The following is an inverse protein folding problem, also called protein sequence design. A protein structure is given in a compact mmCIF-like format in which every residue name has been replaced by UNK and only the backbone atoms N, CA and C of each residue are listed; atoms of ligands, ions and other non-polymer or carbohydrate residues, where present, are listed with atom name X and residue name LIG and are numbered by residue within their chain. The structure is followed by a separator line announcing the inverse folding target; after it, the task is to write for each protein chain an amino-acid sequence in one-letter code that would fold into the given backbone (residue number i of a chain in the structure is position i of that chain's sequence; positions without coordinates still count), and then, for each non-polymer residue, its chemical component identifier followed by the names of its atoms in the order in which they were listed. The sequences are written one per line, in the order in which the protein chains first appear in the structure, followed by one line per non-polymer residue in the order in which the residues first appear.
data_IF_884732266839
#
_entry.id   IF_884732266839
#
_cell.length_a   1.000
_cell.length_b   1.000
_cell.length_c   1.000
_cell.angle_alpha   90.00
_cell.angle_beta   90.00
_cell.angle_gamma   90.00
#
_symmetry.space_group_name_H-M   'P 1'
#
loop_
_entity.id
_entity.type
_entity.pdbx_description
1 polymer ?
#
# COMPACT_ATOMS: atom_id res chain seq x y z
N UNK A 1 -1.02 -30.58 -17.13
CA UNK A 1 -0.22 -30.04 -18.30
C UNK A 1 -1.81 -28.85 -19.24
N UNK A 2 -2.17 -28.66 -19.58
CA UNK A 2 -3.00 -27.76 -20.16
C UNK A 2 -3.83 -26.54 -19.38
N UNK A 3 -4.15 -27.30 -18.05
CA UNK A 3 -4.20 -25.84 -17.32
C UNK A 3 -3.37 -24.78 -16.59
N UNK A 4 -2.05 -25.93 -16.42
CA UNK A 4 -1.23 -25.22 -16.25
C UNK A 4 -0.56 -23.52 -17.31
N UNK A 5 -0.57 -24.59 -18.64
CA UNK A 5 -0.62 -23.71 -19.70
C UNK A 5 -1.75 -22.20 -19.82
N UNK A 6 -2.99 -22.96 -19.66
CA UNK A 6 -3.27 -21.64 -20.01
C UNK A 6 -3.40 -20.48 -18.84
N UNK A 7 -3.19 -20.98 -17.21
CA UNK A 7 -2.68 -20.02 -15.77
C UNK A 7 -1.21 -19.50 -16.82
N UNK A 8 -0.47 -19.63 -17.23
CA UNK A 8 0.92 -18.82 -17.73
C UNK A 8 -0.02 -18.31 -18.74
N UNK A 9 -0.59 -18.61 -19.69
CA UNK A 9 -1.08 -17.84 -20.77
C UNK A 9 -1.63 -16.46 -20.20
N UNK A 10 -2.65 -16.80 -19.59
CA UNK A 10 -3.48 -16.23 -18.76
C UNK A 10 -2.45 -14.80 -17.99
N UNK A 11 -1.78 -15.29 -17.27
CA UNK A 11 -1.13 -14.44 -16.28
C UNK A 11 0.11 -13.52 -17.52
N UNK A 12 0.78 -14.19 -18.64
CA UNK A 12 1.60 -13.48 -19.67
C UNK A 12 0.27 -12.30 -20.29
N UNK A 13 -0.91 -12.33 -20.67
CA UNK A 13 -1.55 -11.78 -21.37
C UNK A 13 -2.09 -10.60 -20.00
N UNK A 14 -2.08 -10.90 -18.84
CA UNK A 14 -2.44 -9.72 -17.86
C UNK A 14 -1.67 -8.75 -17.60
N UNK A 15 -0.11 -9.54 -17.71
CA UNK A 15 1.10 -8.73 -17.69
C UNK A 15 0.92 -7.68 -18.45
N UNK A 16 0.73 -7.28 -19.30
CA UNK A 16 0.64 -5.84 -20.41
C UNK A 16 -0.53 -5.30 -19.32
N UNK A 17 -1.38 -5.47 -18.32
CA UNK A 17 -2.00 -4.63 -18.28
C UNK A 17 -1.33 -4.25 -17.24
N UNK A 18 -0.83 -5.28 -16.12
CA UNK A 18 -0.03 -5.00 -14.49
C UNK A 18 1.34 -3.25 -15.03
N UNK A 19 0.46 -2.23 -13.95
CA UNK A 19 1.63 -1.66 -13.68
C UNK A 19 2.42 -2.00 -12.34
N UNK A 20 3.81 -1.49 -13.14
CA UNK A 20 4.33 -1.16 -11.60
C UNK A 20 4.23 -0.50 -10.56
N UNK A 21 4.30 -1.07 -9.06
CA UNK A 21 3.86 0.25 -8.25
C UNK A 21 4.73 0.71 -6.97
N UNK A 22 4.94 1.96 -6.72
CA UNK A 22 5.52 2.49 -5.80
C UNK A 22 5.26 1.76 -4.38
N UNK A 23 6.17 1.72 -4.02
CA UNK A 23 6.96 0.82 -2.14
C UNK A 23 5.26 2.20 -1.33
N UNK A 24 4.93 1.74 -0.36
CA UNK A 24 4.35 2.40 0.02
C UNK A 24 4.95 2.76 1.10
N UNK A 25 5.36 3.47 2.27
CA UNK A 25 5.90 3.78 3.33
C UNK A 25 5.66 2.74 4.25
N UNK A 26 5.34 1.92 4.15
CA UNK A 26 5.28 0.43 5.35
C UNK A 26 6.33 -0.53 4.14
N UNK A 27 6.25 -1.89 4.59
CA UNK A 27 6.56 -3.22 3.70
C UNK A 27 5.79 -3.47 2.65
N UNK A 28 4.66 -2.62 2.09
CA UNK A 28 3.83 -3.14 1.20
C UNK A 28 3.87 -2.01 -0.38
N UNK A 29 3.37 -3.00 -0.68
CA UNK A 29 3.17 -1.69 -2.28
C UNK A 29 1.68 -0.77 -1.80
N UNK A 30 2.06 0.52 -2.62
CA UNK A 30 1.15 1.62 -2.43
C UNK A 30 -0.40 0.89 -2.69
N UNK A 31 -0.43 0.70 -4.11
CA UNK A 31 -1.70 -0.10 -4.71
C UNK A 31 -2.31 -1.58 -4.21
N UNK A 32 -0.88 -2.30 -3.52
CA UNK A 32 -1.25 -3.71 -3.35
C UNK A 32 -0.41 -4.42 -2.30
N UNK A 33 -0.93 -4.18 -0.67
CA UNK A 33 -0.57 -4.59 0.29
C UNK A 33 -0.16 -5.87 0.06
N UNK A 34 1.11 -6.32 1.36
CA UNK A 34 1.64 -7.18 1.42
C UNK A 34 1.74 -7.80 2.66
N UNK A 35 1.50 -9.39 3.25
CA UNK A 35 1.49 -9.73 4.32
C UNK A 35 3.37 -9.90 4.98
N UNK A 36 4.43 -9.58 4.04
CA UNK A 36 5.45 -9.20 4.90
C UNK A 36 5.78 -8.22 5.97
N UNK A 37 6.64 -8.44 6.60
CA UNK A 37 6.84 -7.63 7.97
C UNK A 37 8.80 -6.92 8.13
N UNK A 38 8.73 -6.51 8.49
CA UNK A 38 10.07 -5.58 8.84
C UNK A 38 10.57 -6.11 9.92
N UNK A 39 11.91 -6.35 10.45
CA UNK A 39 12.17 -7.19 11.62
C UNK A 39 11.82 -6.14 12.54
N UNK A 40 11.52 -6.79 13.98
CA UNK A 40 11.27 -6.32 15.11
C UNK A 40 12.19 -4.99 15.66
N UNK A 41 11.65 -3.81 15.96
CA UNK A 41 12.37 -2.61 16.43
C UNK A 41 12.90 -2.02 15.37
N UNK A 42 12.54 -2.61 13.94
CA UNK A 42 12.82 -1.45 12.99
C UNK A 42 12.39 -0.21 12.86
N UNK A 43 12.89 0.72 12.87
CA UNK A 43 12.35 2.18 12.54
C UNK A 43 12.79 2.70 10.73
N UNK A 44 11.74 2.66 10.05
CA UNK A 44 12.38 2.71 8.98
C UNK A 44 11.90 4.66 8.39
N UNK A 45 11.96 4.87 7.76
CA UNK A 45 12.16 6.59 7.22
C UNK A 45 11.79 6.15 5.47
N UNK A 46 10.93 6.57 4.91
CA UNK A 46 10.81 6.84 3.82
C UNK A 46 9.85 7.67 2.84
N UNK A 47 10.60 7.90 1.56
CA UNK A 47 10.66 8.96 1.13
C UNK A 47 10.31 8.96 -0.79
N UNK A 48 9.03 8.84 -1.11
CA UNK A 48 8.64 8.32 -2.53
C UNK A 48 8.37 9.35 -3.15
N UNK A 49 8.84 9.92 -4.55
CA UNK A 49 8.66 10.23 -5.86
C UNK A 49 7.03 9.64 -5.94
N UNK A 50 5.73 10.22 -6.30
CA UNK A 50 4.83 9.43 -6.60
C UNK A 50 4.08 10.40 -7.82
N UNK A 51 3.86 9.35 -9.22
CA UNK A 51 3.25 9.81 -10.31
C UNK A 51 2.12 9.78 -10.50
N UNK A 52 1.54 10.82 -10.74
CA UNK A 52 -0.06 11.27 -11.08
C UNK A 52 -0.56 10.23 -11.05
N UNK A 53 -0.55 8.87 -11.80
CA UNK A 53 -1.53 7.56 -12.04
C UNK A 53 -1.73 6.64 -10.61
N UNK A 54 -0.53 7.50 -9.69
CA UNK A 54 -0.59 6.74 -8.16
C UNK A 54 -1.29 7.15 -7.56
N UNK A 55 -1.90 8.10 -7.95
CA UNK A 55 -3.74 8.98 -7.18
C UNK A 55 -4.92 8.53 -7.29
N UNK A 56 -5.95 8.92 -6.52
CA UNK A 56 -7.22 9.25 -7.23
C UNK A 56 -7.15 9.67 -8.11
N UNK A 57 -7.79 9.88 -9.40
CA UNK A 57 -8.13 10.61 -10.71
C UNK A 57 -8.74 11.65 -10.37
N UNK A 58 -10.00 11.79 -9.15
CA UNK A 58 -10.49 13.31 -9.11
C UNK A 58 -10.08 14.35 -8.58
N UNK A 59 -8.86 14.65 -8.48
CA UNK A 59 -8.03 15.59 -7.27
C UNK A 59 -6.67 15.87 -7.83
N UNK A 60 -6.03 14.93 -8.61
CA UNK A 60 -4.85 15.54 -8.67
C UNK A 60 -4.20 14.87 -10.09
N UNK A 61 -3.88 15.66 -10.94
CA UNK A 61 -3.26 15.33 -12.16
C UNK A 61 -2.16 15.61 -12.39
N UNK A 62 -1.30 15.88 -11.39
CA UNK A 62 0.17 16.17 -11.58
C UNK A 62 1.02 14.91 -10.11
N UNK A 63 2.25 15.12 -10.65
CA UNK A 63 3.18 13.99 -9.83
C UNK A 63 3.59 14.80 -8.62
N UNK A 64 3.25 13.92 -7.08
CA UNK A 64 3.67 14.20 -5.82
C UNK A 64 4.34 13.81 -5.35
N UNK A 65 4.60 14.00 -3.62
CA UNK A 65 5.80 13.68 -3.30
C UNK A 65 4.91 13.68 -1.80
N UNK A 66 5.84 11.85 -1.32
CA UNK A 66 5.05 11.66 -0.01
C UNK A 66 6.64 11.13 0.66
N UNK A 67 6.20 11.88 2.36
CA UNK A 67 7.65 11.09 2.85
C UNK A 67 6.42 10.47 4.32
N UNK A 68 6.96 9.98 5.40
CA UNK A 68 6.59 8.87 6.36
C UNK A 68 7.63 8.26 7.12
N UNK A 69 6.87 7.51 7.78
CA UNK A 69 7.89 6.59 8.93
C UNK A 69 7.47 5.54 9.42
N UNK A 70 7.91 4.15 9.83
CA UNK A 70 7.35 3.20 10.28
C UNK A 70 7.76 2.37 11.40
N UNK A 71 6.80 2.06 12.02
CA UNK A 71 7.96 1.30 13.36
C UNK A 71 7.15 -0.57 12.92
N UNK A 72 8.16 -1.00 13.46
CA UNK A 72 7.74 -2.52 13.71
C UNK A 72 7.70 -3.04 15.03
N UNK A 73 6.97 -4.26 15.66
CA UNK A 73 6.98 -4.24 17.30
C UNK A 73 6.61 -5.89 16.86
N UNK A 74 7.27 -6.36 18.03
CA UNK A 74 7.60 -8.26 18.05
C UNK A 74 7.23 -8.90 16.47
N UNK A 75 7.90 -8.41 15.36
CA UNK A 75 7.64 -8.82 13.76
C UNK A 75 6.13 -8.67 13.82
N UNK A 76 5.42 -8.32 14.16
CA UNK A 76 3.98 -8.30 14.16
C UNK A 76 3.07 -7.41 13.88
N UNK A 77 3.50 -6.34 14.26
CA UNK A 77 2.58 -5.52 14.65
C UNK A 77 3.25 -3.89 13.68
N UNK A 78 2.75 -3.25 12.56
CA UNK A 78 3.67 -2.33 12.01
C UNK A 78 2.64 -1.10 11.94
N UNK A 79 3.03 -0.07 12.13
CA UNK A 79 2.71 1.54 12.25
C UNK A 79 3.43 2.21 12.00
N UNK A 80 2.71 3.04 11.13
CA UNK A 80 3.20 4.14 10.31
C UNK A 80 2.23 5.36 10.30
N UNK A 81 3.01 6.53 9.99
CA UNK A 81 2.30 7.59 9.66
C UNK A 81 2.88 8.05 8.10
N UNK A 82 2.54 8.46 7.06
CA UNK A 82 2.65 8.74 5.94
C UNK A 82 1.96 10.50 5.72
N UNK A 83 2.90 11.54 4.81
CA UNK A 83 2.21 12.39 4.58
C UNK A 83 2.56 12.83 3.31
N UNK A 84 1.45 13.42 2.31
CA UNK A 84 1.39 13.42 1.17
C UNK A 84 1.29 14.86 0.57
N UNK A 85 2.57 15.15 0.06
CA UNK A 85 2.72 16.98 0.09
C UNK A 85 1.99 17.20 -1.41
N UNK A 86 1.02 17.63 -1.43
CA UNK A 86 0.34 18.32 -2.25
C UNK A 86 0.67 19.41 -3.09
N UNK A 87 -0.04 19.75 -4.40
CA UNK A 87 0.35 21.58 -5.08
C UNK A 87 -0.97 22.48 -4.13
N UNK A 88 -0.52 23.44 -3.64
CA UNK A 88 -1.55 24.26 -3.26
C UNK A 88 -1.42 25.45 -3.47
N UNK A 89 -2.16 26.48 -2.91
CA UNK A 89 -2.20 27.98 -3.46
C UNK A 89 -1.44 28.34 -1.96
N UNK A 90 -0.03 28.90 -2.06
CA UNK A 90 0.14 29.39 -0.80
C UNK A 90 0.23 31.37 -0.42
N UNK A 91 -0.94 32.01 -1.29
CA UNK A 91 -1.78 32.71 -1.17
C UNK A 91 -2.94 32.65 -1.90
N UNK A 92 -4.45 32.33 -1.23
CA UNK A 92 -5.98 32.27 -2.16
C UNK A 92 -6.31 33.12 -3.14
N UNK A 93 -5.55 34.02 -3.53
CA UNK A 93 -5.50 34.34 -4.54
C UNK A 93 -4.62 34.10 -6.05
N UNK A 94 -3.69 33.40 -5.41
CA UNK A 94 -2.62 33.30 -6.82
C UNK A 94 -3.30 32.79 -7.77
N UNK A 95 -2.53 32.44 -8.54
CA UNK A 95 -2.66 31.74 -10.37
C UNK A 95 -2.04 30.81 -9.86
N UNK A 96 -2.83 29.91 -11.32
CA UNK A 96 -1.90 28.39 -10.56
C UNK A 96 -1.17 27.95 -11.36
N UNK A 97 0.11 29.12 -11.52
CA UNK A 97 1.55 29.30 -11.89
C UNK A 97 1.82 29.50 -10.59
N UNK A 98 1.66 29.88 -9.19
CA UNK A 98 1.96 29.59 -7.69
C UNK A 98 1.46 28.69 -7.21
N UNK A 99 0.93 27.70 -7.86
CA UNK A 99 0.73 26.28 -7.19
C UNK A 99 2.12 25.55 -6.80
N UNK A 100 2.63 25.75 -5.37
CA UNK A 100 3.83 24.97 -4.79
C UNK A 100 3.30 23.86 -3.90
N UNK A 101 4.32 22.79 -3.63
CA UNK A 101 4.14 21.77 -2.84
C UNK A 101 4.18 22.11 -1.27
N UNK A 102 3.04 22.52 -0.82
CA UNK A 102 3.00 23.56 0.12
C UNK A 102 1.73 22.84 0.75
N UNK A 103 0.69 22.09 0.33
CA UNK A 103 -0.54 21.60 1.22
C UNK A 103 0.15 20.15 1.11
N UNK A 104 -0.07 19.46 2.12
CA UNK A 104 -0.54 18.43 3.32
C UNK A 104 -1.27 17.55 3.58
N UNK A 105 -1.33 16.53 3.16
CA UNK A 105 -2.54 15.25 3.57
C UNK A 105 -1.56 14.50 4.01
N UNK A 106 -2.28 13.98 5.29
CA UNK A 106 -1.94 13.21 6.42
C UNK A 106 -2.38 11.33 6.21
N UNK A 107 -2.24 10.17 6.31
CA UNK A 107 -2.93 9.00 6.91
C UNK A 107 -1.63 8.71 7.60
N UNK A 108 -2.68 7.92 8.80
CA UNK A 108 -1.94 6.63 9.50
C UNK A 108 -1.94 5.22 9.04
N UNK A 109 -1.35 4.27 8.57
CA UNK A 109 -1.48 2.81 8.33
C UNK A 109 -0.86 2.25 9.95
N UNK A 110 -1.77 0.90 9.71
CA UNK A 110 -1.22 0.28 10.76
C UNK A 110 -1.48 -1.35 10.53
N UNK A 111 -0.92 -2.27 10.22
CA UNK A 111 -1.30 -3.80 10.26
C UNK A 111 -0.37 -4.75 11.22
N UNK A 112 -1.55 -5.97 10.95
CA UNK A 112 -0.33 -6.91 12.24
C UNK A 112 -0.63 -8.19 11.42
N UNK A 113 0.13 -9.01 11.48
CA UNK A 113 0.83 -9.99 11.10
C UNK A 113 0.13 -11.45 12.34
N UNK A 114 -1.13 -11.93 11.66
CA UNK A 114 -1.56 -12.86 12.39
C UNK A 114 -0.67 -14.60 12.07
N UNK A 115 -0.42 -14.56 10.72
CA UNK A 115 0.71 -15.82 10.37
C UNK A 115 1.78 -15.49 9.66
N UNK A 116 2.96 -15.84 10.43
CA UNK A 116 4.51 -15.57 9.94
C UNK A 116 4.17 -16.68 8.41
N UNK A 117 4.70 -16.42 7.55
CA UNK A 117 5.40 -17.08 6.42
C UNK A 117 6.39 -18.98 7.16
N UNK A 118 5.83 -19.86 7.08
CA UNK A 118 6.55 -21.00 7.39
C UNK A 118 6.34 -21.17 8.81
N UNK A 119 5.41 -20.20 9.49
CA UNK A 119 4.56 -20.49 10.75
C UNK A 119 4.58 -21.97 11.28
N UNK A 120 4.68 -22.64 12.06
CA UNK A 120 4.58 -23.49 13.30
C UNK A 120 5.37 -24.97 12.45
N UNK A 121 6.46 -24.49 11.09
CA UNK A 121 7.28 -25.49 10.73
C UNK A 121 7.33 -26.14 9.30
N UNK A 122 5.99 -24.95 9.23
CA UNK A 122 5.09 -25.75 7.91
C UNK A 122 5.63 -24.64 6.84
N UNK A 123 6.49 -24.84 6.09
CA UNK A 123 7.06 -23.70 4.77
C UNK A 123 5.83 -23.88 4.05
N UNK A 124 4.60 -24.93 3.59
CA UNK A 124 3.82 -23.90 2.64
C UNK A 124 3.16 -22.87 3.31
N UNK A 125 2.77 -22.58 4.16
CA UNK A 125 1.45 -21.43 4.88
C UNK A 125 2.68 -20.31 4.57
N UNK A 126 1.83 -19.56 3.80
CA UNK A 126 2.05 -18.49 3.36
C UNK A 126 1.58 -16.89 4.50
N UNK A 127 2.43 -16.05 4.75
CA UNK A 127 2.14 -14.97 6.07
C UNK A 127 0.53 -14.33 5.86
N UNK A 128 0.09 -13.99 7.24
CA UNK A 128 -1.25 -13.82 6.84
C UNK A 128 -1.06 -12.31 7.40
N UNK A 129 -2.03 -11.22 6.82
CA UNK A 129 -1.81 -9.88 7.35
C UNK A 129 -3.39 -9.21 7.39
N UNK A 130 -3.33 -8.80 8.33
CA UNK A 130 -5.09 -7.44 7.99
C UNK A 130 -4.43 -6.08 8.65
N UNK A 131 -4.72 -4.95 7.81
CA UNK A 131 -4.15 -3.58 7.85
C UNK A 131 -5.35 -2.76 7.36
N UNK A 132 -4.77 -1.60 8.09
CA UNK A 132 -6.17 -0.43 7.79
C UNK A 132 -5.01 1.17 7.48
N UNK A 133 -5.20 1.61 6.73
CA UNK A 133 -4.79 2.84 6.21
C UNK A 133 -6.18 3.59 6.27
N UNK A 134 -5.56 5.01 7.09
CA UNK A 134 -6.75 6.00 7.63
C UNK A 134 -8.06 5.54 7.59
N UNK A 135 -8.53 4.58 8.98
CA UNK A 135 -9.35 3.99 8.74
C UNK A 135 -10.80 4.77 9.64
N UNK A 136 -10.40 6.30 9.61
CA UNK A 136 -10.97 6.85 10.16
C UNK A 136 -10.91 8.27 9.80
N UNK A 137 -12.14 9.64 10.14
CA UNK A 137 -11.69 10.75 9.52
C UNK A 137 -12.65 11.73 10.67
N UNK A 138 -11.81 12.95 11.01
CA UNK A 138 -12.11 13.49 12.30
C UNK A 138 -13.57 14.65 11.42
N UNK A 139 -13.87 14.26 10.37
CA UNK A 139 -14.84 15.22 9.65
C UNK A 139 -16.32 14.78 10.21
N UNK A 140 -16.48 13.53 10.48
CA UNK A 140 -18.05 13.08 10.78
C UNK A 140 -18.55 13.77 12.23
N UNK A 141 -19.80 14.08 12.62
CA UNK A 141 -20.24 14.93 13.73
C UNK A 141 -19.62 14.18 14.90
N UNK A 142 -19.11 12.71 15.17
CA UNK A 142 -18.44 12.20 15.84
C UNK A 142 -17.35 12.08 16.50
N UNK A 143 -16.49 12.81 15.49
CA UNK A 143 -15.24 12.89 15.05
C UNK A 143 -14.21 11.41 14.56
N UNK A 144 -12.72 11.34 15.12
CA UNK A 144 -12.57 10.40 15.34
C UNK A 144 -13.15 8.91 15.63
N UNK A 145 -14.49 9.09 16.18
CA UNK A 145 -14.75 7.61 16.61
C UNK A 145 -15.31 7.13 15.45
N UNK A 146 -15.91 7.88 14.52
CA UNK A 146 -16.70 6.98 13.88
C UNK A 146 -16.01 6.44 12.69
N UNK A 147 -16.03 4.95 12.02
CA UNK A 147 -15.09 4.82 11.61
C UNK A 147 -15.57 5.16 9.74
N UNK A 148 -16.63 6.03 9.83
CA UNK A 148 -17.32 6.52 8.59
C UNK A 148 -16.37 7.84 8.06
N UNK A 149 -15.24 7.00 6.82
CA UNK A 149 -15.17 7.75 5.84
C UNK A 149 -15.90 7.04 4.80
N UNK A 150 -16.69 8.12 4.56
CA UNK A 150 -18.13 7.37 3.01
C UNK A 150 -17.98 8.78 2.26
N UNK A 151 -18.24 8.42 1.34
CA UNK A 151 -18.78 8.94 0.18
C UNK A 151 -17.64 9.73 -0.47
N UNK A 152 -17.36 11.15 -0.34
CA UNK A 152 -16.64 11.90 -1.48
C UNK A 152 -16.06 13.15 0.21
N UNK A 153 -15.75 12.81 0.86
CA UNK A 153 -15.18 13.74 2.10
C UNK A 153 -13.93 13.37 2.43
N UNK A 154 -13.16 13.71 3.30
CA UNK A 154 -11.88 12.95 3.64
C UNK A 154 -11.46 12.45 3.83
N UNK A 155 -10.24 11.73 3.62
CA UNK A 155 -9.68 10.24 4.01
C UNK A 155 -9.36 9.60 2.63
N UNK A 156 -8.91 10.13 1.72
CA UNK A 156 -8.17 9.65 0.37
C UNK A 156 -7.62 8.50 0.70
N UNK A 157 -6.94 7.95 1.71
CA UNK A 157 -5.93 7.04 1.50
C UNK A 157 -6.87 5.79 2.16
N UNK A 158 -8.21 5.89 2.68
CA UNK A 158 -8.94 5.16 3.67
C UNK A 158 -9.25 3.64 2.92
N UNK A 159 -8.22 2.61 3.54
CA UNK A 159 -8.33 1.12 3.02
C UNK A 159 -8.20 0.15 4.11
N UNK A 160 -9.15 -0.73 3.87
CA UNK A 160 -8.83 -2.16 4.89
C UNK A 160 -8.15 -3.02 4.01
N UNK A 161 -7.83 -4.54 4.17
CA UNK A 161 -7.16 -4.92 3.22
C UNK A 161 -6.92 -6.24 4.67
N UNK A 162 -6.90 -7.60 3.40
CA UNK A 162 -6.53 -8.55 4.11
C UNK A 162 -5.51 -9.28 3.30
N UNK A 163 -3.89 -9.96 3.74
CA UNK A 163 -3.34 -9.65 2.45
C UNK A 163 -2.09 -11.15 2.83
N UNK A 164 -2.21 -11.91 1.83
CA UNK A 164 -1.34 -13.28 2.26
C UNK A 164 -0.08 -12.98 1.01
N UNK A 165 1.13 -13.50 1.34
CA UNK A 165 2.11 -13.26 1.11
C UNK A 165 3.05 -14.71 1.14
N UNK A 166 3.96 -15.44 0.00
CA UNK A 166 4.82 -16.39 0.28
C UNK A 166 5.57 -15.86 -0.62
N UNK A 167 7.42 -16.54 -0.38
CA UNK A 167 8.63 -16.05 -0.86
C UNK A 167 8.99 -17.50 -1.42
N UNK A 168 9.84 -17.41 -2.49
CA UNK A 168 10.25 -18.26 -2.96
C UNK A 168 12.04 -18.28 -3.17
N UNK A 169 12.75 -18.63 -2.94
CA UNK A 169 14.07 -18.81 -3.03
C UNK A 169 14.77 -19.69 -4.36
N UNK A 170 15.23 -18.54 -5.50
CA UNK A 170 15.46 -19.37 -6.65
C UNK A 170 17.49 -18.54 -6.99
N UNK A 171 17.39 -19.51 -8.06
CA UNK A 171 18.98 -19.11 -8.24
C UNK A 171 19.40 -17.99 -8.72
N UNK A 172 18.15 -17.00 -9.16
CA UNK A 172 18.49 -15.64 -9.37
C UNK A 172 17.97 -14.51 -8.25
N UNK A 173 17.63 -15.26 -7.41
CA UNK A 173 16.94 -14.34 -6.12
C UNK A 173 15.87 -14.52 -5.84
N UNK A 174 15.21 -13.79 -4.63
CA UNK A 174 13.87 -14.45 -3.83
C UNK A 174 12.67 -13.58 -4.80
N UNK A 175 11.85 -14.19 -5.23
CA UNK A 175 10.17 -13.99 -5.72
C UNK A 175 9.24 -14.37 -4.93
N UNK A 176 8.95 -12.87 -4.31
CA UNK A 176 7.25 -12.54 -3.71
C UNK A 176 6.03 -12.99 -4.56
N UNK A 177 5.29 -13.60 -3.93
CA UNK A 177 3.80 -13.41 -4.20
C UNK A 177 2.72 -13.41 -3.40
N UNK A 178 1.82 -12.49 -3.83
CA UNK A 178 0.86 -11.74 -3.06
C UNK A 178 -0.30 -11.31 -3.43
N UNK A 179 -1.05 -12.12 -2.87
CA UNK A 179 -2.54 -11.95 -2.95
C UNK A 179 -3.16 -10.82 -1.80
N UNK A 180 -4.05 -10.58 -2.32
CA UNK A 180 -4.90 -9.27 -1.03
C UNK A 180 -6.16 -8.81 -1.58
N UNK A 181 -7.06 -8.81 -0.42
CA UNK A 181 -8.15 -8.25 -0.67
C UNK A 181 -8.69 -6.93 0.10
N UNK A 182 -8.60 -5.77 -0.61
CA UNK A 182 -9.07 -4.44 -0.23
C UNK A 182 -10.17 -4.05 -0.23
N UNK A 183 -10.74 -3.19 0.47
CA UNK A 183 -12.34 -2.69 1.23
C UNK A 183 -12.04 -1.53 1.90
N UNK A 184 -12.91 -0.26 1.06
CA UNK A 184 -12.94 0.57 1.70
C UNK A 184 -14.27 1.46 1.18
N UNK A 185 -14.83 2.30 2.30
CA UNK A 185 -16.15 3.07 1.77
C UNK A 185 -16.45 4.07 1.19
N UNK A 186 -14.98 4.36 0.20
CA UNK A 186 -15.16 5.80 -0.59
C UNK A 186 -15.97 5.35 -1.66
N UNK A 187 -16.70 6.41 -2.80
CA UNK A 187 -17.40 6.23 -3.91
C UNK A 187 -16.36 6.76 -4.94
N UNK A 188 -15.94 7.39 -4.46
CA UNK A 188 -15.51 8.23 -5.85
C UNK A 188 -13.56 7.81 -5.70
N UNK A 189 -13.65 6.76 -5.12
CA UNK A 189 -11.78 5.79 -5.21
C UNK A 189 -12.59 4.54 -4.73
N UNK A 190 -13.70 3.48 -5.38
CA UNK A 190 -13.52 1.88 -4.85
C UNK A 190 -12.30 1.37 -5.03
N UNK A 191 -11.40 1.10 -4.02
CA UNK A 191 -10.30 -0.32 -4.20
C UNK A 191 -10.86 -1.28 -4.03
N UNK A 192 -11.92 -1.54 -3.84
CA UNK A 192 -12.76 -2.95 -3.05
C UNK A 192 -12.91 -4.48 -4.20
N UNK A 193 -11.66 -5.28 -4.23
CA UNK A 193 -11.36 -6.32 -4.94
C UNK A 193 -10.43 -7.25 -4.60
N UNK A 194 -10.18 -7.65 -5.17
CA UNK A 194 -9.02 -9.04 -5.38
C UNK A 194 -7.90 -8.06 -5.99
N UNK A 195 -6.60 -8.04 -5.58
CA UNK A 195 -5.09 -7.86 -6.04
C UNK A 195 -4.40 -8.78 -5.85
N UNK A 196 -3.40 -8.71 -7.00
CA UNK A 196 -2.30 -9.52 -6.60
C UNK A 196 -1.28 -8.84 -7.10
N UNK A 197 0.02 -8.87 -6.53
CA UNK A 197 1.18 -8.82 -7.25
C UNK A 197 2.69 -10.15 -7.26
N UNK A 198 3.15 -9.87 -8.18
CA UNK A 198 4.53 -10.78 -8.01
C UNK A 198 5.90 -9.54 -7.59
N UNK A 199 6.92 -9.91 -6.63
CA UNK A 199 8.06 -9.01 -6.14
C UNK A 199 8.94 -10.01 -6.66
N UNK A 200 9.97 -9.56 -7.20
CA UNK A 200 11.47 -10.13 -7.01
C UNK A 200 12.84 -9.37 -6.88
N UNK A 201 13.40 -9.94 -6.02
CA UNK A 201 14.66 -9.55 -5.04
C UNK A 201 16.22 -10.22 -5.92
N UNK A 202 16.87 -9.60 -6.67
CA UNK A 202 17.89 -10.24 -6.97
C UNK A 202 18.71 -10.92 -6.27
N UNK A 203 19.75 -11.87 -6.49
CA UNK A 203 20.54 -12.02 -5.61
C UNK A 203 21.57 -11.70 -5.15
N UNK A 204 22.07 -10.75 -5.45
CA UNK A 204 23.33 -9.83 -5.56
C UNK A 204 22.15 -8.63 -4.17
N UNK A 205 21.51 -9.16 -3.79
CA UNK A 205 20.86 -7.97 -2.60
C UNK A 205 20.51 -8.75 -1.52
N UNK A 206 20.59 -10.04 -1.29
CA UNK A 206 20.40 -10.83 -0.35
C UNK A 206 21.63 -10.62 0.23
N UNK A 207 21.58 -9.58 1.14
CA UNK A 207 22.97 -10.20 1.46
C UNK A 207 22.19 -9.98 3.61
#
# INVERSE_FOLDING_TARGET
MRRLLLSVIVLILSGSLARAQFTDCSSGLLQMPSALMQEDGTFMITNNFLNRHSLPASGWSYNTFSYGFNVTFWDRLEVGYVCTVFDGKKVGTGSDRTMIMFNQDRHFLGKFQFLKEGEFGLDWIPAFVVGVSDPTTGSSENGYVDGNVEGTGNGYFNRMYAALSKTFNTSWGRIGAHLAYQYNRRRDYPLNGPCAAVTWEPVWLEN
#
